data_IF_073407064784
#
_entry.id   IF_073407064784
#
_cell.length_a   1.000
_cell.length_b   1.000
_cell.length_c   1.000
_cell.angle_alpha   90.00
_cell.angle_beta   90.00
_cell.angle_gamma   90.00
#
_symmetry.space_group_name_H-M   'P 1'
#
loop_
_entity.id
_entity.type
_entity.pdbx_description
1 polymer ?
#
# COMPACT_ATOMS: atom_id res chain seq x y z
N UNK A 1 1.41 22.76 -18.76
CA UNK A 1 1.34 21.36 -19.81
C UNK A 1 0.44 20.79 -19.88
N UNK A 2 -0.95 21.03 -20.67
CA UNK A 2 -2.00 20.20 -20.36
C UNK A 2 -2.11 18.46 -20.77
N UNK A 3 -2.06 17.42 -19.90
CA UNK A 3 -2.20 16.29 -20.01
C UNK A 3 -3.50 15.97 -20.38
N UNK A 4 -3.66 15.91 -21.68
CA UNK A 4 -5.11 15.24 -22.24
C UNK A 4 -6.08 14.46 -21.05
N UNK A 5 -6.69 14.01 -20.55
CA UNK A 5 -7.22 13.22 -19.70
C UNK A 5 -7.21 11.62 -20.97
N UNK A 6 -6.83 11.17 -20.78
CA UNK A 6 -7.08 9.61 -21.49
C UNK A 6 -7.97 9.25 -20.84
N UNK A 7 -8.90 8.83 -21.86
CA UNK A 7 -10.16 8.08 -21.45
C UNK A 7 -9.74 6.48 -20.23
N UNK A 8 -10.22 6.57 -18.97
CA UNK A 8 -9.78 5.44 -17.96
C UNK A 8 -9.67 3.98 -18.93
N UNK A 9 -9.20 3.50 -18.65
CA UNK A 9 -9.59 1.83 -19.09
C UNK A 9 -9.13 1.62 -20.12
N UNK A 10 -8.09 2.55 -21.18
CA UNK A 10 -7.75 2.27 -22.30
C UNK A 10 -6.09 2.05 -22.16
N UNK A 11 -5.82 0.53 -22.77
CA UNK A 11 -4.67 -0.06 -22.58
C UNK A 11 -3.76 0.55 -23.87
N UNK A 12 -2.39 1.42 -23.07
CA UNK A 12 -1.40 1.89 -24.15
C UNK A 12 -0.98 0.78 -25.30
N UNK A 13 -0.99 1.20 -26.51
CA UNK A 13 -1.16 -0.11 -27.77
C UNK A 13 0.25 -0.01 -28.57
N UNK A 14 0.63 1.45 -28.56
CA UNK A 14 1.87 2.04 -29.18
C UNK A 14 2.72 2.86 -28.25
N UNK A 15 3.35 2.13 -27.52
CA UNK A 15 4.47 2.62 -26.24
C UNK A 15 5.60 2.00 -26.83
N UNK A 16 6.71 3.49 -27.34
CA UNK A 16 8.13 3.29 -27.05
C UNK A 16 8.31 2.81 -25.14
N UNK A 17 8.03 1.87 -24.36
CA UNK A 17 7.92 1.88 -23.55
C UNK A 17 8.87 2.52 -22.54
N UNK A 18 9.22 3.69 -22.06
CA UNK A 18 10.65 4.16 -21.61
C UNK A 18 10.46 3.67 -20.20
N UNK A 19 11.50 2.46 -20.14
CA UNK A 19 12.10 1.78 -18.84
C UNK A 19 12.78 2.49 -18.23
N UNK A 20 13.06 2.85 -16.71
CA UNK A 20 13.53 3.33 -16.02
C UNK A 20 13.86 2.45 -14.85
N UNK A 21 15.21 2.68 -14.00
CA UNK A 21 15.88 2.00 -13.07
C UNK A 21 14.81 2.49 -12.01
N UNK A 22 13.96 2.21 -10.75
CA UNK A 22 14.05 2.62 -9.39
C UNK A 22 15.17 2.73 -8.75
N UNK A 23 15.91 3.66 -8.37
CA UNK A 23 17.07 3.72 -7.55
C UNK A 23 16.17 2.83 -5.95
N UNK A 24 15.71 3.48 -5.67
CA UNK A 24 14.67 2.86 -4.31
C UNK A 24 13.52 2.38 -4.55
N UNK A 25 13.12 1.30 -4.70
CA UNK A 25 11.55 0.91 -4.69
C UNK A 25 10.84 1.35 -3.54
N UNK A 26 11.42 1.29 -1.86
CA UNK A 26 10.41 1.83 -1.07
C UNK A 26 10.68 3.05 -1.11
N UNK A 27 11.46 4.18 -1.20
CA UNK A 27 10.67 5.69 -1.11
C UNK A 27 10.01 5.66 -2.68
N UNK A 28 9.88 5.04 -4.10
CA UNK A 28 8.91 5.24 -4.87
C UNK A 28 7.54 4.76 -4.66
N UNK A 29 7.51 3.79 -3.96
CA UNK A 29 6.56 3.68 -3.23
C UNK A 29 5.34 4.13 -2.10
N UNK A 30 6.72 4.90 -1.16
CA UNK A 30 5.98 5.32 -0.03
C UNK A 30 5.65 7.07 -0.50
N UNK A 31 6.31 7.35 -1.77
CA UNK A 31 5.86 8.61 -2.82
C UNK A 31 4.47 8.48 -3.18
N UNK A 32 4.18 7.13 -3.95
CA UNK A 32 3.19 7.17 -5.21
C UNK A 32 1.88 6.55 -5.02
N UNK A 33 1.83 5.79 -3.58
CA UNK A 33 1.02 4.49 -3.21
C UNK A 33 1.93 3.24 -3.82
N UNK A 34 1.15 2.44 -3.78
CA UNK A 34 0.67 0.66 -4.59
C UNK A 34 0.85 1.26 -6.08
N UNK A 35 1.66 1.34 -7.02
CA UNK A 35 1.85 1.51 -8.69
C UNK A 35 2.17 0.30 -9.63
N UNK A 36 1.59 -0.48 -8.82
CA UNK A 36 1.64 -2.29 -9.32
C UNK A 36 0.34 -2.60 -9.18
N UNK A 37 0.02 -4.17 -9.72
CA UNK A 37 -1.08 -4.67 -9.88
C UNK A 37 0.09 -6.13 -10.28
N UNK A 38 0.05 -7.21 -9.25
CA UNK A 38 0.16 -8.66 -9.28
C UNK A 38 0.54 -8.96 -10.72
N UNK A 39 -0.62 -8.74 -11.44
CA UNK A 39 -1.07 -8.99 -13.30
C UNK A 39 0.13 -7.95 -14.21
N UNK A 40 0.61 -7.27 -13.60
CA UNK A 40 1.51 -6.15 -14.25
C UNK A 40 2.99 -6.32 -13.94
N UNK A 41 3.82 -6.67 -13.26
CA UNK A 41 5.00 -7.76 -12.49
C UNK A 41 5.79 -8.81 -13.63
N UNK A 42 6.61 -8.92 -13.62
CA UNK A 42 7.33 -9.37 -14.50
C UNK A 42 8.96 -9.73 -13.50
N UNK A 43 9.10 -11.35 -13.01
CA UNK A 43 10.06 -11.77 -12.29
C UNK A 43 10.85 -12.80 -12.74
N UNK A 44 12.21 -12.64 -12.67
CA UNK A 44 13.12 -14.04 -13.67
C UNK A 44 12.79 -15.24 -12.91
N UNK A 45 12.29 -15.95 -13.25
CA UNK A 45 12.26 -17.41 -12.98
C UNK A 45 12.84 -17.75 -12.06
N UNK A 46 14.66 -17.80 -12.00
CA UNK A 46 15.83 -18.32 -11.53
C UNK A 46 15.59 -17.36 -9.92
N UNK A 47 15.23 -16.72 -10.17
CA UNK A 47 15.21 -15.84 -8.49
C UNK A 47 14.08 -16.03 -7.80
N UNK A 48 12.42 -16.50 -8.72
CA UNK A 48 11.72 -17.05 -7.61
C UNK A 48 11.46 -18.45 -7.16
N UNK A 49 12.12 -19.54 -8.19
CA UNK A 49 12.96 -20.44 -7.79
C UNK A 49 13.87 -20.69 -6.48
N UNK A 50 14.76 -19.82 -6.28
CA UNK A 50 15.65 -19.42 -4.81
C UNK A 50 15.45 -19.20 -4.00
N UNK A 51 13.85 -18.78 -4.00
CA UNK A 51 13.29 -18.13 -2.72
C UNK A 51 12.93 -19.42 -2.20
N UNK A 52 12.52 -19.47 -0.35
CA UNK A 52 12.50 -20.60 0.64
C UNK A 52 10.96 -20.80 -0.09
N UNK A 53 10.17 -19.62 0.10
CA UNK A 53 8.86 -19.49 -0.24
C UNK A 53 8.16 -18.60 -1.17
N UNK A 54 7.46 -18.11 -1.90
CA UNK A 54 6.85 -17.46 -2.48
C UNK A 54 5.92 -16.77 -1.89
N UNK A 55 4.73 -17.03 -1.77
CA UNK A 55 3.87 -16.45 -1.11
C UNK A 55 3.54 -17.88 0.34
N UNK A 56 3.33 -16.97 1.67
CA UNK A 56 2.93 -17.17 2.81
C UNK A 56 1.62 -17.83 2.69
N UNK A 57 0.96 -19.01 2.89
CA UNK A 57 -0.06 -20.31 2.88
C UNK A 57 -1.03 -19.27 4.16
N UNK A 58 -0.91 -18.95 4.77
CA UNK A 58 -1.31 -18.93 5.71
C UNK A 58 -2.01 -17.14 5.42
N UNK A 59 -1.24 -16.85 5.25
CA UNK A 59 -1.90 -15.19 4.78
C UNK A 59 -3.05 -14.78 3.87
N UNK A 60 -4.15 -14.28 4.25
CA UNK A 60 -5.43 -14.33 3.18
C UNK A 60 -5.36 -12.79 2.90
N UNK A 61 -4.22 -11.88 3.08
CA UNK A 61 -4.45 -10.72 2.59
C UNK A 61 -2.71 -10.21 2.72
N UNK A 62 -2.24 -8.98 1.27
CA UNK A 62 -1.50 -8.62 1.17
C UNK A 62 0.50 -9.70 0.93
N UNK A 63 -0.21 -11.25 0.88
CA UNK A 63 0.97 -12.33 0.41
C UNK A 63 1.45 -11.48 -0.60
N UNK A 64 1.15 -11.13 -1.51
CA UNK A 64 1.67 -10.67 -2.90
C UNK A 64 2.56 -9.08 -2.45
N UNK A 65 2.07 -8.79 -1.91
CA UNK A 65 2.83 -7.06 -1.54
C UNK A 65 4.03 -7.49 -0.57
N UNK A 66 4.09 -8.73 0.34
CA UNK A 66 5.21 -9.20 0.78
C UNK A 66 6.14 -9.91 0.23
N UNK A 67 5.89 -10.61 -0.78
CA UNK A 67 6.48 -10.92 -1.72
C UNK A 67 7.52 -10.23 -2.80
N UNK A 68 6.39 -8.93 -3.40
CA UNK A 68 7.39 -7.74 -3.22
C UNK A 68 8.48 -7.02 -2.90
N UNK A 69 7.74 -6.84 -1.41
CA UNK A 69 8.77 -6.53 -0.38
C UNK A 69 10.28 -7.06 -0.56
N UNK A 70 10.03 -8.31 -0.49
CA UNK A 70 11.44 -9.56 -0.02
C UNK A 70 12.44 -9.02 -1.73
N UNK A 71 11.91 -9.18 -3.17
CA UNK A 71 12.13 -8.57 -4.09
C UNK A 71 12.59 -7.88 -4.05
N UNK A 72 12.15 -6.83 -3.57
CA UNK A 72 12.70 -5.25 -3.42
C UNK A 72 14.15 -5.41 -2.61
N UNK A 73 14.35 -6.04 -1.49
CA UNK A 73 15.44 -6.16 -1.03
C UNK A 73 16.30 -7.19 -1.64
N UNK A 74 16.35 -7.54 -3.00
CA UNK A 74 17.26 -8.72 -3.68
C UNK A 74 17.32 -8.20 -4.98
N UNK A 75 16.97 -7.16 -5.74
CA UNK A 75 16.67 -6.93 -7.06
C UNK A 75 16.30 -5.51 -6.87
N UNK A 76 17.23 -4.86 -8.09
CA UNK A 76 16.60 -3.58 -8.72
C UNK A 76 15.24 -3.52 -9.65
N UNK A 77 14.65 -2.74 -9.18
CA UNK A 77 13.10 -3.00 -9.92
C UNK A 77 13.28 -1.90 -11.07
N UNK A 78 12.85 -2.57 -12.25
CA UNK A 78 12.59 -1.51 -14.02
C UNK A 78 11.24 -1.11 -14.14
N UNK A 79 11.14 -0.15 -13.64
CA UNK A 79 9.35 0.25 -13.77
C UNK A 79 9.36 1.16 -15.47
N UNK A 80 7.79 0.70 -16.07
CA UNK A 80 7.40 0.93 -17.08
C UNK A 80 5.75 1.75 -16.78
N UNK A 81 5.69 3.15 -17.16
CA UNK A 81 4.56 3.92 -16.47
C UNK A 81 3.73 3.30 -17.85
N UNK A 82 3.83 2.59 -18.89
CA UNK A 82 2.78 1.93 -19.61
C UNK A 82 1.50 1.48 -18.76
N UNK A 83 0.05 1.58 -19.28
CA UNK A 83 -0.94 0.83 -19.37
C UNK A 83 -0.96 -0.50 -20.18
N UNK A 84 -0.25 -1.49 -19.75
CA UNK A 84 0.08 -2.65 -20.38
C UNK A 84 -1.08 -3.49 -19.82
N UNK A 85 -1.76 -3.23 -18.73
CA UNK A 85 -2.40 -4.45 -18.17
C UNK A 85 -3.65 -3.57 -17.51
N UNK A 86 -5.31 -4.24 -17.93
CA UNK A 86 -5.86 -4.19 -17.19
C UNK A 86 -6.24 -4.95 -15.82
N UNK A 87 -6.59 -4.10 -15.12
CA UNK A 87 -7.40 -4.75 -13.78
C UNK A 87 -8.98 -4.14 -13.23
N UNK A 88 -9.48 -5.38 -12.93
CA UNK A 88 -11.09 -5.30 -12.46
C UNK A 88 -10.97 -4.84 -11.33
N UNK A 89 -11.44 -3.74 -10.44
CA UNK A 89 -12.01 -3.45 -9.43
C UNK A 89 -12.96 -3.91 -8.47
N UNK A 90 -14.52 -3.73 -9.73
CA UNK A 90 -16.11 -3.88 -9.42
C UNK A 90 -16.55 -5.16 -9.38
N UNK A 91 -15.71 -6.04 -8.73
CA UNK A 91 -16.26 -7.55 -8.97
C UNK A 91 -16.79 -7.87 -7.57
N UNK A 92 -18.25 -8.03 -7.91
CA UNK A 92 -19.24 -8.69 -6.44
C UNK A 92 -18.78 -10.01 -5.77
N UNK A 93 -18.18 -9.88 -4.68
CA UNK A 93 -17.37 -10.62 -3.67
C UNK A 93 -16.17 -10.48 -3.53
N UNK A 94 -15.20 -9.19 -4.16
CA UNK A 94 -14.39 -9.42 -3.99
C UNK A 94 -13.23 -9.58 -2.31
N UNK A 95 -12.40 -10.57 -2.54
CA UNK A 95 -11.87 -10.90 -1.45
C UNK A 95 -11.13 -9.48 -0.97
N UNK A 96 -11.18 -8.16 -1.25
CA UNK A 96 -10.21 -7.23 -0.80
C UNK A 96 -11.58 -6.43 0.00
N UNK A 97 -12.91 -6.74 -0.70
CA UNK A 97 -13.99 -6.27 0.06
C UNK A 97 -14.31 -6.78 1.50
N UNK A 98 -13.71 -8.27 2.18
CA UNK A 98 -14.31 -8.60 3.33
C UNK A 98 -13.23 -8.53 3.78
N UNK A 99 -11.89 -8.05 3.80
CA UNK A 99 -10.75 -7.90 4.53
C UNK A 99 -11.06 -7.12 5.87
N UNK A 100 -11.19 -7.70 7.43
CA UNK A 100 -10.91 -6.81 8.38
C UNK A 100 -9.87 -6.59 8.84
N UNK A 101 -9.42 -5.13 8.31
CA UNK A 101 -8.51 -4.01 8.80
C UNK A 101 -8.12 -4.00 10.44
N UNK A 102 -8.95 -5.20 11.43
CA UNK A 102 -9.22 -4.80 12.80
C UNK A 102 -7.71 -4.64 13.38
N UNK A 103 -6.80 -5.33 12.84
CA UNK A 103 -5.45 -5.47 13.57
C UNK A 103 -4.33 -5.30 11.88
N UNK A 104 -3.08 -4.97 12.28
CA UNK A 104 -2.26 -4.72 11.05
C UNK A 104 -2.01 -5.67 9.95
N UNK A 105 -2.31 -5.76 8.61
CA UNK A 105 -1.54 -6.93 7.63
C UNK A 105 -0.30 -7.44 8.70
N UNK A 106 -0.40 -8.51 8.17
CA UNK A 106 1.65 -9.48 8.62
C UNK A 106 2.63 -9.15 7.94
N UNK A 107 2.04 -8.54 6.33
CA UNK A 107 3.11 -8.49 5.24
C UNK A 107 3.67 -6.95 6.30
N UNK A 108 2.82 -5.94 6.94
CA UNK A 108 3.73 -4.61 7.09
C UNK A 108 4.24 -5.15 8.39
N UNK A 109 3.66 -5.89 9.68
CA UNK A 109 5.01 -6.06 10.61
C UNK A 109 5.90 -7.20 10.16
N UNK A 110 5.65 -7.79 9.04
CA UNK A 110 7.36 -8.66 8.91
C UNK A 110 7.90 -7.42 7.85
N UNK A 111 7.36 -6.26 7.03
CA UNK A 111 8.69 -5.18 6.57
C UNK A 111 8.92 -4.32 7.74
N UNK A 112 7.95 -4.64 8.78
CA UNK A 112 8.86 -3.69 9.91
C UNK A 112 9.90 -4.16 10.68
N UNK A 113 9.75 -5.29 11.05
CA UNK A 113 10.82 -6.17 11.14
C UNK A 113 11.88 -6.37 10.86
N UNK A 114 11.96 -6.58 9.40
CA UNK A 114 12.98 -6.44 8.38
C UNK A 114 13.95 -5.11 8.22
N UNK A 115 12.90 -3.66 8.28
CA UNK A 115 13.43 -2.60 7.94
C UNK A 115 14.33 -2.45 9.29
N UNK A 116 13.85 -2.63 10.77
CA UNK A 116 14.02 -2.53 11.99
C UNK A 116 15.69 -3.01 11.78
N UNK A 117 15.86 -4.30 11.36
CA UNK A 117 17.05 -4.98 11.06
C UNK A 117 18.01 -4.58 10.11
N UNK A 118 18.13 -3.53 9.61
CA UNK A 118 18.46 -2.74 8.54
C UNK A 118 19.44 -1.74 9.45
N UNK A 119 20.57 -1.60 8.88
CA UNK A 119 21.89 -0.52 9.10
C UNK A 119 20.84 0.95 8.87
N UNK A 120 21.08 2.04 10.18
CA UNK A 120 21.22 3.31 10.07
C UNK A 120 21.02 3.98 8.58
N UNK A 121 22.07 3.48 8.10
CA UNK A 121 22.60 3.83 6.98
C UNK A 121 21.65 3.74 5.67
N UNK A 122 21.13 2.35 5.94
CA UNK A 122 20.43 2.09 4.46
C UNK A 122 19.58 3.18 4.08
N UNK A 123 19.42 3.56 2.64
CA UNK A 123 18.39 4.46 2.35
C UNK A 123 17.22 3.91 2.32
N UNK A 124 16.74 2.54 2.35
CA UNK A 124 15.73 1.78 2.27
C UNK A 124 14.61 1.97 3.54
N UNK A 125 15.55 1.87 4.83
CA UNK A 125 15.38 1.87 5.93
C UNK A 125 13.55 2.87 6.29
N UNK A 126 14.04 4.11 5.80
CA UNK A 126 13.19 4.93 6.55
C UNK A 126 11.76 4.92 5.37
N UNK A 127 12.36 5.27 4.37
CA UNK A 127 11.09 4.85 2.91
C UNK A 127 9.81 3.36 3.94
N UNK A 128 10.90 2.36 4.08
CA UNK A 128 9.90 1.29 4.23
C UNK A 128 8.97 1.24 5.73
N UNK A 129 10.04 2.18 6.75
CA UNK A 129 9.39 2.43 7.96
C UNK A 129 7.74 3.48 7.62
N UNK A 130 8.13 3.93 6.38
CA UNK A 130 6.85 5.40 6.40
C UNK A 130 5.78 4.52 5.38
N UNK A 131 6.33 3.63 5.18
CA UNK A 131 5.04 2.46 4.20
C UNK A 131 4.14 2.04 5.95
N UNK A 132 5.11 1.67 6.66
CA UNK A 132 4.40 0.53 7.86
C UNK A 132 4.12 1.93 8.78
N UNK A 133 4.30 3.17 9.02
CA UNK A 133 3.17 4.19 9.24
C UNK A 133 2.05 4.47 8.58
N UNK A 134 1.72 4.23 7.27
CA UNK A 134 0.60 4.16 6.59
C UNK A 134 -0.38 3.47 6.29
N UNK A 135 0.16 2.39 6.51
CA UNK A 135 -0.45 0.84 7.46
C UNK A 135 -0.96 0.93 8.84
N UNK A 136 -0.20 2.13 9.91
CA UNK A 136 -1.08 2.03 10.76
C UNK A 136 -1.95 2.88 11.19
N UNK A 137 -1.88 4.13 10.02
CA UNK A 137 -3.17 5.05 9.80
C UNK A 137 -4.25 4.21 8.98
N UNK A 138 -3.67 3.30 8.01
CA UNK A 138 -5.32 2.62 7.77
C UNK A 138 -5.76 1.69 9.19
N UNK A 139 -4.90 1.26 9.52
CA UNK A 139 -5.65 0.29 10.95
C UNK A 139 -6.54 1.72 12.18
N UNK A 140 -5.89 2.78 11.95
CA UNK A 140 -6.38 3.61 12.95
C UNK A 140 -7.94 4.29 12.10
N UNK A 141 -8.04 4.44 11.07
CA UNK A 141 -9.03 4.58 10.46
C UNK A 141 -10.27 3.34 10.75
N UNK A 142 -9.91 2.39 10.46
CA UNK A 142 -10.67 1.08 10.64
C UNK A 142 -11.49 1.11 11.74
N UNK A 143 -10.97 1.01 12.71
CA UNK A 143 -10.72 1.32 14.38
C UNK A 143 -12.29 2.64 14.14
N UNK A 144 -11.77 3.38 13.98
CA UNK A 144 -12.64 4.80 14.02
C UNK A 144 -13.70 4.39 13.68
N UNK A 145 -13.98 3.72 12.20
CA UNK A 145 -14.98 3.62 11.50
C UNK A 145 -16.11 2.26 12.69
N UNK A 146 -14.89 1.71 13.03
CA UNK A 146 -16.14 0.61 14.41
C UNK A 146 -16.06 1.37 15.81
N UNK A 147 -16.09 2.59 15.85
CA UNK A 147 -16.26 3.35 16.97
C UNK A 147 -15.31 2.71 17.97
N UNK A 148 -13.73 2.23 17.90
CA UNK A 148 -12.98 1.74 18.72
C UNK A 148 -11.76 3.02 18.98
N UNK A 149 -12.17 3.81 19.14
CA UNK A 149 -11.15 4.91 19.52
C UNK A 149 -10.04 4.70 20.28
N UNK A 150 -9.93 4.17 21.00
CA UNK A 150 -8.45 3.80 21.95
C UNK A 150 -7.74 3.05 20.91
N UNK A 151 -8.18 2.27 19.67
CA UNK A 151 -7.36 1.52 19.44
C UNK A 151 -6.90 2.38 18.61
N UNK A 152 -8.16 3.16 17.96
CA UNK A 152 -7.35 4.12 16.60
C UNK A 152 -6.15 5.14 17.14
N UNK A 153 -6.30 5.30 18.12
CA UNK A 153 -5.43 6.34 19.31
C UNK A 153 -4.02 5.48 19.09
N UNK A 154 -3.57 4.07 19.22
CA UNK A 154 -2.99 3.54 19.75
C UNK A 154 -2.04 3.38 18.29
N UNK A 155 -2.93 2.88 17.19
CA UNK A 155 -2.37 2.99 16.32
C UNK A 155 -1.77 3.65 15.51
N UNK A 156 -2.16 5.65 15.77
CA UNK A 156 -1.94 6.37 15.53
C UNK A 156 -0.50 6.54 15.93
N UNK A 157 -0.08 6.30 17.48
CA UNK A 157 1.06 6.40 18.07
C UNK A 157 1.47 5.61 17.73
N UNK A 158 1.39 4.43 17.03
CA UNK A 158 2.66 3.09 16.74
C UNK A 158 3.13 4.49 15.20
N UNK A 159 2.26 4.46 14.47
CA UNK A 159 2.70 5.18 13.23
C UNK A 159 3.69 6.44 13.54
N UNK A 160 3.48 7.09 14.26
CA UNK A 160 4.40 8.35 14.66
C UNK A 160 5.62 8.02 15.13
N UNK A 161 5.99 7.14 15.35
CA UNK A 161 7.10 6.54 15.66
C UNK A 161 8.14 6.16 14.56
N UNK A 162 7.39 6.12 13.26
CA UNK A 162 7.79 6.17 11.91
C UNK A 162 7.96 6.88 11.00
N UNK A 163 6.73 7.73 11.08
CA UNK A 163 6.41 9.20 10.26
C UNK A 163 4.82 9.41 10.49
N UNK A 164 5.21 11.15 10.40
CA UNK A 164 4.14 11.71 10.79
C UNK A 164 3.39 12.46 9.39
N UNK A 165 2.83 12.02 8.97
CA UNK A 165 1.96 12.80 7.50
C UNK A 165 0.58 13.24 8.12
N UNK A 166 0.25 14.45 6.93
CA UNK A 166 -1.12 15.16 6.57
C UNK A 166 -2.20 13.98 6.75
N UNK A 167 -2.59 12.74 6.44
CA UNK A 167 -3.31 11.62 6.57
C UNK A 167 -3.17 11.51 7.89
N UNK A 168 -2.11 10.94 8.72
CA UNK A 168 -1.70 11.08 10.39
C UNK A 168 -2.32 11.93 10.27
N UNK A 169 -2.17 13.24 10.03
CA UNK A 169 -2.99 14.63 11.27
C UNK A 169 -4.33 14.45 11.05
N UNK A 170 -4.61 14.39 9.61
CA UNK A 170 -6.18 14.63 9.64
C UNK A 170 -6.99 12.97 10.26
N UNK A 171 -6.16 12.12 10.82
CA UNK A 171 -7.06 10.78 10.90
C UNK A 171 -6.69 11.15 12.86
N UNK A 172 -5.96 11.91 12.99
CA UNK A 172 -5.82 12.21 14.91
C UNK A 172 -7.38 13.21 14.47
N UNK A 173 -7.13 14.23 14.11
CA UNK A 173 -8.58 15.32 14.26
C UNK A 173 -9.62 14.57 14.07
N UNK A 174 -9.85 13.46 13.08
CA UNK A 174 -10.83 12.84 13.21
C UNK A 174 -11.24 11.83 14.07
N UNK A 175 -9.93 10.95 14.87
CA UNK A 175 -10.05 10.94 16.43
C UNK A 175 -10.49 11.68 17.74
N UNK A 176 -9.83 12.83 17.43
CA UNK A 176 -10.05 14.45 18.94
C UNK A 176 -12.11 14.54 18.36
N UNK A 177 -12.56 14.94 17.02
CA UNK A 177 -13.14 15.66 17.20
C UNK A 177 -14.61 15.10 16.06
N UNK A 178 -14.12 13.90 16.11
CA UNK A 178 -15.08 12.96 15.12
C UNK A 178 -16.46 12.01 15.86
N UNK A 179 -17.28 12.20 15.70
CA UNK A 179 -18.54 10.87 16.23
C UNK A 179 -18.57 9.76 15.01
N UNK A 180 -17.99 8.65 15.12
CA UNK A 180 -17.41 7.42 14.42
C UNK A 180 -18.67 7.54 13.08
N UNK A 181 -20.06 7.99 13.20
CA UNK A 181 -21.18 7.99 12.72
C UNK A 181 -20.64 9.40 10.70
N UNK A 182 -20.38 10.15 11.84
CA UNK A 182 -19.81 11.15 10.65
C UNK A 182 -18.78 10.84 9.58
N UNK A 183 -17.94 10.03 10.45
CA UNK A 183 -16.57 9.33 9.57
C UNK A 183 -17.29 8.45 8.41
N UNK A 184 -18.16 7.44 8.87
CA UNK A 184 -18.52 6.63 7.88
C UNK A 184 -19.51 7.24 6.97
N UNK A 185 -19.98 8.09 7.51
CA UNK A 185 -21.24 9.15 6.20
C UNK A 185 -19.87 9.56 5.22
N UNK A 186 -18.72 10.14 5.57
CA UNK A 186 -17.70 10.75 4.60
C UNK A 186 -17.32 9.81 3.87
N UNK A 187 -16.72 8.54 4.19
CA UNK A 187 -16.20 7.86 3.25
C UNK A 187 -17.05 7.00 2.25
N UNK A 188 -18.63 6.33 2.92
CA UNK A 188 -19.31 6.54 1.56
C UNK A 188 -19.89 7.45 0.62
N UNK A 189 -20.00 8.61 1.39
CA UNK A 189 -19.71 9.69 0.25
C UNK A 189 -18.43 9.91 -0.69
N UNK A 190 -17.67 9.31 -0.32
CA UNK A 190 -16.35 9.85 -1.17
C UNK A 190 -16.15 8.76 -2.02
N UNK A 191 -16.58 7.37 -1.18
CA UNK A 191 -16.96 5.95 -2.14
C UNK A 191 -17.65 6.57 -3.45
N UNK A 192 -18.94 7.06 -3.41
CA UNK A 192 -19.83 7.42 -4.33
C UNK A 192 -19.21 8.20 -5.11
N UNK A 193 -18.52 9.03 -4.71
CA UNK A 193 -17.58 10.08 -5.78
C UNK A 193 -16.88 9.68 -6.58
N UNK A 194 -16.07 8.16 -6.20
CA UNK A 194 -15.50 7.59 -7.07
C UNK A 194 -15.81 6.46 -8.07
N UNK A 195 -17.10 6.68 -8.03
CA UNK A 195 -17.98 5.74 -8.76
C UNK A 195 -18.71 6.55 -9.89
N UNK A 196 -18.65 7.97 -9.85
CA UNK A 196 -19.51 8.94 -10.69
C UNK A 196 -18.18 9.38 -11.81
#
# INVERSE_FOLDING_TARGET
>A
MCMEEAVDGQLDTDVDANFFALDNFYEYQAAHGVFYCTNSIAVPRATLQSMPQCFPEDDHFGEDQDLWFRLADRLQFIFCPAKLVAYRMDVAGSLCAVHDMRTMPEVYSRLEQRALRWSASDRSRRAALRIVAYAYVGVARYALQDGRRADAFTALRRAARYAVSMRWLATLLMCAIGNGALLKRWELWREQRMRD
#
